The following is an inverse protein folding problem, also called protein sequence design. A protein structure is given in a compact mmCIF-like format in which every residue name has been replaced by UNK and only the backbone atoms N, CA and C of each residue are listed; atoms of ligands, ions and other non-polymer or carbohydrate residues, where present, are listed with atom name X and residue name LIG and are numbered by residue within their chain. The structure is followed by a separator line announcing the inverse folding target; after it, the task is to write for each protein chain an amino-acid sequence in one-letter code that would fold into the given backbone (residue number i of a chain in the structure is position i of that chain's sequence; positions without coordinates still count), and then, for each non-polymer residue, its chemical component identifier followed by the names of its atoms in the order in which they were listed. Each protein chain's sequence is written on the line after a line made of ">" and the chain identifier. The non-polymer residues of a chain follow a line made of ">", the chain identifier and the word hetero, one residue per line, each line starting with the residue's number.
data_IF_910243276348
#
_entry.id   IF_910243276348
#
_cell.length_a   1.000
_cell.length_b   1.000
_cell.length_c   1.000
_cell.angle_alpha   90.00
_cell.angle_beta   90.00
_cell.angle_gamma   90.00
#
_symmetry.space_group_name_H-M   'P 1'
#
loop_
_entity.id
_entity.type
_entity.pdbx_description
1 polymer ?
#
# COMPACT_ATOMS: atom_id res chain seq x y z
N UNK A 1 30.34 -10.46 -16.94
CA UNK A 1 29.27 -9.96 -17.65
C UNK A 1 28.41 -9.08 -17.75
N UNK A 2 28.30 -8.79 -19.41
CA UNK A 2 27.86 -7.17 -19.27
C UNK A 2 26.79 -6.72 -19.54
N UNK A 3 26.60 -5.51 -18.44
CA UNK A 3 25.48 -4.94 -18.12
C UNK A 3 24.58 -4.57 -19.99
N UNK A 4 23.26 -4.69 -20.24
CA UNK A 4 22.84 -5.22 -21.77
C UNK A 4 21.40 -3.64 -21.42
N UNK A 5 21.84 -3.44 -20.59
CA UNK A 5 20.59 -2.65 -20.17
C UNK A 5 20.23 -0.87 -20.25
N UNK A 6 21.27 -0.14 -20.56
CA UNK A 6 21.50 1.13 -20.69
C UNK A 6 21.40 1.38 -22.13
N UNK A 7 19.64 1.06 -22.89
CA UNK A 7 19.48 1.32 -23.70
C UNK A 7 17.78 2.20 -23.84
N UNK A 8 17.85 2.63 -23.23
CA UNK A 8 16.47 2.98 -22.53
C UNK A 8 16.62 3.69 -21.41
N UNK A 9 16.34 5.23 -20.96
CA UNK A 9 16.71 5.86 -20.07
C UNK A 9 15.94 6.10 -19.31
N UNK A 10 15.38 4.94 -18.52
CA UNK A 10 14.02 4.62 -17.73
C UNK A 10 14.88 3.36 -17.11
N UNK A 11 15.50 3.65 -15.51
CA UNK A 11 16.09 2.66 -14.82
C UNK A 11 15.06 1.90 -14.70
N UNK A 12 15.27 0.44 -14.24
CA UNK A 12 14.42 -0.39 -13.33
C UNK A 12 13.25 -0.28 -12.49
N UNK A 13 13.89 1.05 -11.23
CA UNK A 13 12.74 1.70 -10.81
C UNK A 13 11.65 2.46 -11.50
N UNK A 14 12.05 3.06 -12.16
CA UNK A 14 11.02 3.42 -12.93
C UNK A 14 9.77 2.63 -13.41
N UNK A 15 10.68 2.03 -14.43
CA UNK A 15 9.23 0.51 -14.82
C UNK A 15 8.47 -0.27 -13.50
N UNK A 16 9.01 -0.15 -12.16
CA UNK A 16 8.25 -0.74 -10.97
C UNK A 16 7.31 0.56 -10.58
N UNK A 17 7.74 1.21 -10.83
CA UNK A 17 6.59 2.26 -10.04
C UNK A 17 5.92 2.57 -11.25
N UNK A 18 5.72 2.69 -12.49
CA UNK A 18 4.75 2.71 -13.50
C UNK A 18 3.64 1.34 -12.95
N UNK A 19 4.59 0.60 -13.28
CA UNK A 19 3.99 -1.09 -12.57
C UNK A 19 2.94 -0.93 -11.44
N UNK A 20 3.24 -0.84 -10.55
CA UNK A 20 3.00 -0.23 -8.96
C UNK A 20 1.47 0.39 -9.47
N UNK A 21 1.96 1.45 -9.86
CA UNK A 21 0.86 2.64 -10.02
C UNK A 21 -0.33 2.26 -10.96
N UNK A 22 0.15 2.01 -12.13
CA UNK A 22 -0.98 1.07 -12.52
C UNK A 22 -2.28 0.40 -12.04
N UNK A 23 -1.10 -0.73 -11.51
CA UNK A 23 -1.89 -1.82 -10.76
C UNK A 23 -2.63 -1.47 -9.75
N UNK A 24 -2.22 -0.69 -8.81
CA UNK A 24 -3.26 -0.35 -7.85
C UNK A 24 -4.03 0.81 -8.71
N UNK A 25 -3.94 1.59 -9.64
CA UNK A 25 -5.15 2.35 -9.87
C UNK A 25 -5.90 1.23 -10.61
N UNK A 26 -5.30 0.25 -10.60
CA UNK A 26 -7.00 -0.66 -11.35
C UNK A 26 -7.65 -1.36 -10.16
N UNK A 27 -6.68 -1.55 -9.02
CA UNK A 27 -7.32 -1.93 -7.90
C UNK A 27 -8.34 -1.18 -7.25
N UNK A 28 -7.86 -0.03 -7.25
CA UNK A 28 -9.01 1.28 -6.72
C UNK A 28 -10.59 1.31 -7.95
N UNK A 29 -10.27 1.49 -9.14
CA UNK A 29 -11.07 1.42 -9.83
C UNK A 29 -11.90 0.52 -9.84
N UNK A 30 -11.17 -0.43 -9.51
CA UNK A 30 -11.83 -2.07 -9.67
C UNK A 30 -13.23 -1.61 -8.41
N UNK A 31 -12.57 -1.44 -7.05
CA UNK A 31 -13.37 -1.25 -5.92
C UNK A 31 -14.14 -0.13 -6.09
N UNK A 32 -14.31 0.99 -6.77
CA UNK A 32 -14.82 1.87 -7.17
C UNK A 32 -16.78 1.34 -7.68
N UNK A 33 -16.12 0.64 -8.65
CA UNK A 33 -16.93 0.06 -9.49
C UNK A 33 -17.95 -0.99 -8.69
N UNK A 34 -17.44 -1.69 -8.15
CA UNK A 34 -17.90 -3.00 -7.32
C UNK A 34 -19.12 -2.03 -6.53
N UNK A 35 -18.29 -0.91 -5.54
CA UNK A 35 -18.89 0.20 -4.50
C UNK A 35 -20.40 0.56 -5.35
N UNK A 36 -20.93 0.77 -6.60
CA UNK A 36 -21.44 1.22 -6.79
C UNK A 36 -22.94 0.88 -7.09
N UNK A 37 -22.77 -0.62 -6.99
CA UNK A 37 -23.74 -2.20 -6.79
C UNK A 37 -24.02 -1.83 -4.94
N UNK A 38 -23.62 -1.47 -4.05
CA UNK A 38 -24.00 -1.85 -2.53
C UNK A 38 -24.85 -0.60 -2.58
N UNK A 39 -25.93 -0.95 -1.28
CA UNK A 39 -26.38 0.20 -1.19
C UNK A 39 -25.88 1.22 -0.50
N UNK A 40 -26.52 2.71 -0.78
CA UNK A 40 -25.97 3.56 -0.24
C UNK A 40 -24.93 3.57 1.13
N UNK A 41 -25.64 2.90 1.86
CA UNK A 41 -24.92 3.45 3.50
C UNK A 41 -24.02 2.48 3.53
N UNK A 42 -23.42 1.37 2.45
CA UNK A 42 -22.86 0.54 2.88
C UNK A 42 -21.31 1.32 2.11
N UNK A 43 -22.03 2.00 0.11
CA UNK A 43 -21.24 2.31 -0.49
C UNK A 43 -20.41 3.38 -0.23
N UNK A 44 -20.87 4.54 0.95
CA UNK A 44 -20.22 5.77 0.79
C UNK A 44 -18.60 5.92 1.18
N UNK A 45 -18.73 5.04 2.44
CA UNK A 45 -16.61 4.36 2.62
C UNK A 45 -16.04 3.69 1.41
N UNK A 46 -15.82 2.93 0.61
CA UNK A 46 -15.55 2.38 -0.42
C UNK A 46 -15.43 3.44 -1.41
N UNK A 47 -16.56 4.06 -1.64
CA UNK A 47 -16.76 5.36 -2.73
C UNK A 47 -15.66 6.32 -2.68
N UNK A 48 -15.89 6.45 -1.04
CA UNK A 48 -14.85 8.28 -0.76
C UNK A 48 -13.28 7.68 -1.46
N UNK A 49 -12.86 6.65 -0.18
CA UNK A 49 -11.79 6.00 -0.44
C UNK A 49 -10.73 5.77 -2.07
N UNK A 50 -11.67 4.98 -2.64
CA UNK A 50 -11.57 4.65 -4.27
C UNK A 50 -11.37 5.48 -5.21
N UNK A 51 -12.46 6.48 -5.16
CA UNK A 51 -12.91 7.55 -6.15
C UNK A 51 -11.84 8.47 -5.48
N UNK A 52 -11.29 8.99 -4.28
CA UNK A 52 -9.96 9.84 -4.25
C UNK A 52 -8.39 9.29 -4.15
N UNK A 53 -8.37 7.98 -3.89
CA UNK A 53 -7.20 7.44 -4.22
C UNK A 53 -6.96 7.37 -5.76
N UNK A 54 -7.99 6.62 -6.57
CA UNK A 54 -8.19 6.31 -8.34
C UNK A 54 -8.11 8.10 -8.72
N UNK A 55 -7.99 9.16 -8.27
CA UNK A 55 -8.42 10.63 -8.82
C UNK A 55 -6.51 11.15 -8.51
N UNK A 56 -5.90 10.99 -7.46
CA UNK A 56 -4.63 10.92 -6.99
C UNK A 56 -3.39 10.06 -7.61
N UNK A 57 -3.95 8.94 -8.28
CA UNK A 57 -2.86 7.89 -9.03
C UNK A 57 -3.38 8.29 -10.50
N UNK A 58 -4.40 8.90 -10.84
CA UNK A 58 -4.55 9.65 -12.45
C UNK A 58 -3.72 10.65 -12.25
N UNK A 59 -3.60 11.47 -11.50
CA UNK A 59 -2.52 12.68 -11.36
C UNK A 59 -1.38 12.56 -11.47
N UNK A 60 -1.02 11.25 -10.51
CA UNK A 60 0.68 10.76 -10.74
C UNK A 60 0.46 10.24 -12.05
N UNK A 61 -0.07 9.29 -12.07
CA UNK A 61 0.29 9.42 -14.15
C UNK A 61 0.45 10.37 -14.51
N UNK A 62 -0.59 11.30 -14.62
CA UNK A 62 -0.83 12.13 -15.82
C UNK A 62 1.02 13.09 -15.74
N UNK A 63 1.56 13.36 -14.44
CA UNK A 63 2.77 13.53 -14.11
C UNK A 63 4.06 13.01 -14.59
N UNK A 64 3.62 11.30 -14.27
CA UNK A 64 5.03 10.39 -14.90
C UNK A 64 4.74 11.24 -16.31
N UNK A 65 3.42 10.50 -16.87
CA UNK A 65 3.34 10.78 -18.74
C UNK A 65 4.03 12.35 -18.97
N UNK A 66 3.80 13.68 -18.31
CA UNK A 66 4.56 14.93 -18.41
C UNK A 66 5.47 14.78 -18.32
N UNK A 67 6.28 14.25 -17.47
CA UNK A 67 8.41 14.29 -17.02
C UNK A 67 8.63 13.48 -18.27
N UNK A 68 7.98 12.00 -18.54
CA UNK A 68 8.32 11.13 -19.54
C UNK A 68 8.62 11.93 -21.28
N UNK A 69 7.38 12.59 -21.65
CA UNK A 69 7.96 13.45 -22.29
C UNK A 69 8.40 14.68 -22.61
N UNK A 70 8.74 15.28 -21.08
CA UNK A 70 9.59 15.82 -21.35
C UNK A 70 10.49 15.40 -21.74
N UNK A 71 11.11 14.76 -20.80
CA UNK A 71 12.52 13.82 -21.02
C UNK A 71 13.21 13.50 -22.31
N UNK A 72 11.93 13.54 -22.98
CA UNK A 72 12.26 12.79 -24.32
C UNK A 72 12.37 13.98 -25.21
N UNK A 73 12.11 15.10 -25.09
CA UNK A 73 12.28 16.72 -25.86
C UNK A 73 13.76 17.21 -25.34
N UNK A 74 14.78 16.42 -24.96
CA UNK A 74 15.92 16.99 -24.08
C UNK A 74 16.78 16.15 -24.88
N UNK A 75 16.50 15.15 -25.07
CA UNK A 75 17.75 14.51 -26.43
C UNK A 75 18.03 14.46 -27.55
N UNK A 76 18.06 15.75 -27.61
CA UNK A 76 18.34 16.76 -28.63
C UNK A 76 19.20 17.78 -28.49
N UNK A 77 19.91 18.19 -27.25
CA UNK A 77 20.67 18.93 -26.92
C UNK A 77 21.60 18.65 -25.78
N UNK A 78 22.33 18.40 -25.86
CA UNK A 78 23.56 18.44 -25.19
C UNK A 78 24.59 19.62 -24.96
N UNK A 79 24.81 19.89 -24.39
CA UNK A 79 25.62 20.23 -24.07
C UNK A 79 26.59 20.43 -22.84
N UNK A 80 27.18 20.10 -22.29
CA UNK A 80 28.52 20.20 -20.77
C UNK A 80 27.84 21.09 -20.24
N UNK A 81 27.70 21.04 -18.52
CA UNK A 81 28.09 21.30 -17.23
C UNK A 81 27.27 21.16 -16.01
N UNK A 82 28.04 20.12 -15.42
CA UNK A 82 27.37 20.60 -14.23
C UNK A 82 28.56 19.85 -12.89
N UNK A 83 29.07 21.23 -13.08
CA UNK A 83 29.75 21.28 -11.70
C UNK A 83 29.80 22.98 -11.05
N UNK A 84 28.58 22.73 -10.78
CA UNK A 84 28.59 23.62 -9.63
C UNK A 84 27.00 23.30 -8.96
N UNK A 85 27.28 22.76 -8.02
CA UNK A 85 26.02 23.37 -6.90
C UNK A 85 26.17 23.01 -5.85
N UNK A 86 25.82 23.71 -4.65
CA UNK A 86 26.77 24.03 -3.06
C UNK A 86 26.09 22.78 -2.19
N UNK A 87 27.16 21.92 -1.27
CA UNK A 87 26.22 21.38 -0.35
C UNK A 87 25.61 22.28 0.77
N UNK A 88 24.17 21.81 0.91
CA UNK A 88 23.56 22.25 2.20
C UNK A 88 23.05 21.17 2.94
N UNK A 89 24.00 21.47 4.20
CA UNK A 89 23.82 20.32 5.17
C UNK A 89 22.67 20.09 6.09
N UNK A 90 22.56 19.22 6.47
CA UNK A 90 21.53 18.64 7.27
C UNK A 90 19.76 18.58 7.62
N UNK A 91 19.29 18.06 6.32
CA UNK A 91 17.84 17.62 6.89
C UNK A 91 18.23 16.06 6.88
N UNK A 92 17.19 15.39 8.37
CA UNK A 92 17.60 14.07 8.80
C UNK A 92 17.01 13.19 7.71
N UNK A 93 17.74 12.74 6.86
CA UNK A 93 17.39 11.90 5.58
C UNK A 93 15.90 10.93 6.16
N UNK A 94 14.76 11.46 5.58
CA UNK A 94 13.78 10.19 5.54
C UNK A 94 14.70 9.16 4.78
N UNK A 95 14.35 8.07 6.18
CA UNK A 95 15.28 6.75 5.78
C UNK A 95 14.82 6.24 4.45
N UNK A 96 15.50 6.23 3.24
CA UNK A 96 15.28 5.97 1.87
C UNK A 96 14.34 4.51 1.84
N UNK A 97 13.22 5.10 1.21
CA UNK A 97 12.36 4.28 0.68
C UNK A 97 12.88 3.30 -0.47
N UNK A 98 14.01 3.92 -1.16
CA UNK A 98 15.16 3.10 -2.11
C UNK A 98 15.73 2.17 -1.47
N UNK A 99 15.61 2.15 -0.19
CA UNK A 99 16.40 0.95 -0.38
C UNK A 99 16.12 -0.49 0.47
N UNK A 100 14.70 -0.54 0.40
CA UNK A 100 13.50 -1.55 0.26
C UNK A 100 13.52 -2.37 -0.55
N UNK A 101 13.24 -1.82 -2.18
CA UNK A 101 13.60 -2.61 -2.95
C UNK A 101 14.70 -3.25 -3.80
N UNK A 102 16.18 -2.31 -3.74
CA UNK A 102 17.01 -2.38 -4.16
C UNK A 102 17.90 -4.12 -4.06
N UNK A 103 17.78 -4.77 -2.70
CA UNK A 103 18.12 -5.61 -2.44
C UNK A 103 17.32 -6.90 -1.25
N UNK A 104 16.03 -6.67 -1.33
CA UNK A 104 15.54 -7.69 -0.50
C UNK A 104 15.86 -8.90 -1.22
N UNK A 105 16.00 -9.97 0.11
CA UNK A 105 16.62 -11.02 0.28
C UNK A 105 15.16 -11.85 -0.71
N UNK A 106 15.43 -13.03 -1.55
CA UNK A 106 14.69 -14.35 -1.78
C UNK A 106 13.52 -14.57 -0.51
N UNK A 107 14.54 -14.62 0.42
CA UNK A 107 13.89 -14.99 2.08
C UNK A 107 12.93 -13.91 2.56
N UNK A 108 12.68 -13.27 2.38
CA UNK A 108 12.13 -11.90 2.73
C UNK A 108 10.63 -11.31 1.99
N UNK A 109 10.95 -11.96 0.60
CA UNK A 109 9.75 -12.10 -0.45
C UNK A 109 9.38 -13.85 -0.17
N UNK A 110 9.24 -14.66 0.57
CA UNK A 110 8.77 -15.78 1.10
C UNK A 110 8.15 -15.26 2.34
N UNK A 111 8.96 -15.18 3.08
CA UNK A 111 8.44 -14.37 4.46
C UNK A 111 7.21 -13.74 4.63
N UNK A 112 7.15 -12.63 3.84
CA UNK A 112 6.20 -11.10 2.99
C UNK A 112 5.02 -12.43 2.25
N UNK A 113 5.10 -13.29 1.50
CA UNK A 113 3.69 -14.09 0.98
C UNK A 113 3.56 -15.05 1.66
N UNK A 114 4.15 -15.53 2.77
CA UNK A 114 3.96 -16.57 3.62
C UNK A 114 3.30 -15.92 4.60
N UNK A 115 3.49 -14.87 5.37
CA UNK A 115 2.47 -13.89 5.82
C UNK A 115 1.08 -13.02 5.15
N UNK A 116 1.13 -12.82 4.30
CA UNK A 116 0.23 -12.75 3.37
C UNK A 116 -0.85 -13.57 3.60
N UNK A 117 -0.26 -15.02 3.32
CA UNK A 117 -0.81 -16.43 3.07
C UNK A 117 -1.17 -16.71 4.62
N UNK A 118 -0.65 -16.80 5.47
CA UNK A 118 -1.39 -17.07 6.92
C UNK A 118 -2.50 -16.03 7.34
N UNK A 119 -1.97 -14.84 6.84
CA UNK A 119 -3.23 -13.32 7.23
C UNK A 119 -4.54 -13.85 6.60
N UNK A 120 -4.88 -14.27 5.23
CA UNK A 120 -5.70 -14.99 4.52
C UNK A 120 -6.29 -15.80 4.76
N UNK A 121 -5.64 -16.94 5.16
CA UNK A 121 -6.28 -18.25 5.59
C UNK A 121 -6.96 -18.35 7.00
N UNK A 122 -6.07 -17.00 8.10
CA UNK A 122 -6.79 -16.30 9.25
C UNK A 122 -8.21 -15.78 9.08
N UNK A 123 -8.00 -14.95 7.82
CA UNK A 123 -9.05 -14.52 7.79
C UNK A 123 -10.24 -15.41 7.56
N UNK A 124 -10.09 -16.25 6.56
CA UNK A 124 -11.32 -17.26 6.16
C UNK A 124 -11.88 -18.27 7.17
N UNK A 125 -10.77 -18.42 7.82
CA UNK A 125 -11.23 -19.29 9.01
C UNK A 125 -11.76 -18.86 10.29
N UNK A 126 -11.10 -17.82 11.02
CA UNK A 126 -11.94 -16.87 12.31
C UNK A 126 -12.60 -15.84 12.16
N UNK A 127 -12.41 -15.51 10.49
CA UNK A 127 -13.37 -14.39 10.73
C UNK A 127 -12.44 -12.75 10.70
N UNK A 128 -12.80 -11.78 10.34
CA UNK A 128 -12.40 -10.32 10.44
C UNK A 128 -12.44 -9.87 11.62
N UNK A 129 -13.80 -10.45 12.49
CA UNK A 129 -13.14 -9.85 13.69
C UNK A 129 -11.76 -10.52 14.84
N UNK A 130 -12.11 -11.74 14.71
CA UNK A 130 -11.06 -12.64 15.54
C UNK A 130 -9.87 -12.00 14.87
N UNK A 131 -9.70 -12.29 13.75
CA UNK A 131 -7.83 -11.86 12.50
C UNK A 131 -7.21 -10.75 13.22
N UNK A 132 -8.31 -9.37 13.18
CA UNK A 132 -7.96 -7.90 14.01
C UNK A 132 -7.68 -8.24 15.48
N UNK A 133 -8.55 -8.48 15.95
CA UNK A 133 -8.07 -8.82 17.34
C UNK A 133 -6.61 -9.65 17.42
N UNK A 134 -6.34 -10.76 17.28
CA UNK A 134 -5.03 -11.15 17.16
C UNK A 134 -4.19 -10.97 16.66
N UNK A 135 -4.41 -9.96 15.15
CA UNK A 135 -3.17 -9.43 14.73
C UNK A 135 -2.95 -8.32 15.86
N UNK A 136 -3.36 -7.27 16.19
CA UNK A 136 -3.63 -5.93 16.52
C UNK A 136 -2.77 -6.40 18.05
N UNK A 137 -3.00 -7.66 18.54
CA UNK A 137 -2.53 -7.99 20.05
C UNK A 137 -1.21 -8.47 19.77
N UNK A 138 -0.93 -9.20 18.75
CA UNK A 138 0.58 -9.81 18.24
C UNK A 138 1.46 -8.97 17.78
N UNK A 139 1.29 -7.91 17.31
CA UNK A 139 1.67 -6.69 16.23
C UNK A 139 2.36 -5.94 17.80
N UNK A 140 1.21 -5.54 18.62
CA UNK A 140 1.66 -4.52 19.55
C UNK A 140 2.62 -5.15 20.53
N UNK A 141 2.37 -6.71 20.86
CA UNK A 141 3.26 -7.24 21.86
C UNK A 141 4.40 -7.41 21.52
N UNK A 142 4.65 -7.67 19.84
CA UNK A 142 5.70 -8.47 19.55
C UNK A 142 6.87 -7.12 18.87
N UNK A 143 6.22 -6.77 17.90
CA UNK A 143 7.01 -5.76 17.37
C UNK A 143 6.84 -4.58 17.65
N UNK A 144 5.76 -3.78 18.60
CA UNK A 144 5.86 -2.26 19.36
C UNK A 144 6.33 -2.52 20.39
N UNK A 145 6.51 -3.88 21.08
CA UNK A 145 6.75 -4.60 22.47
C UNK A 145 6.34 -3.59 24.03
N UNK A 146 4.79 -3.11 23.30
CA UNK A 146 3.72 -2.63 24.32
C UNK A 146 3.88 -3.78 25.21
N UNK A 147 2.81 -3.49 26.75
CA UNK A 147 2.22 -3.82 27.41
C UNK A 147 1.47 -4.87 27.18
N UNK A 148 1.41 -6.12 28.06
CA UNK A 148 0.26 -6.81 27.35
C UNK A 148 -0.96 -6.11 27.47
N UNK A 149 -1.44 -5.46 28.45
CA UNK A 149 -2.59 -5.12 29.09
C UNK A 149 -2.84 -3.43 28.42
N UNK A 150 -2.11 -3.32 27.76
CA UNK A 150 -2.25 -1.30 26.72
C UNK A 150 -2.40 -2.23 25.37
N UNK A 151 -2.10 -3.36 25.06
CA UNK A 151 -1.91 -4.79 23.80
C UNK A 151 -3.83 -4.83 23.61
N UNK A 152 -4.05 -5.72 25.32
CA UNK A 152 -5.30 -6.19 24.72
C UNK A 152 -6.44 -5.10 25.48
N UNK A 153 -6.23 -3.72 25.80
CA UNK A 153 -6.99 -2.87 25.75
C UNK A 153 -7.12 -2.12 24.37
N UNK A 154 -6.45 -1.82 23.68
CA UNK A 154 -6.40 -1.45 22.34
C UNK A 154 -6.97 -2.36 21.26
N UNK A 155 -6.77 -3.32 21.27
CA UNK A 155 -7.35 -4.59 20.35
C UNK A 155 -8.48 -4.70 20.45
N UNK A 156 -9.53 -4.74 21.77
CA UNK A 156 -10.73 -5.02 21.87
C UNK A 156 -11.47 -3.31 21.52
N UNK A 157 -11.27 -2.16 21.79
CA UNK A 157 -11.32 -1.10 21.55
C UNK A 157 -11.24 -1.10 20.10
N UNK A 158 -10.00 -1.12 19.40
CA UNK A 158 -10.36 -1.47 17.56
C UNK A 158 -11.39 -2.12 17.13
N UNK A 159 -11.30 -3.56 17.96
CA UNK A 159 -12.51 -4.67 17.63
C UNK A 159 -13.97 -3.82 17.52
N UNK A 160 -14.23 -3.36 18.88
CA UNK A 160 -15.32 -2.78 19.16
C UNK A 160 -15.70 -1.77 18.49
N UNK A 161 -14.75 -0.59 17.82
CA UNK A 161 -15.00 0.77 16.38
C UNK A 161 -15.61 0.01 15.19
N UNK A 162 -14.79 -1.44 14.95
CA UNK A 162 -14.81 -1.96 13.63
C UNK A 162 -16.40 -2.55 13.95
N UNK A 163 -16.69 -3.36 14.69
CA UNK A 163 -18.41 -3.75 14.95
C UNK A 163 -19.37 -2.65 15.19
N UNK A 164 -19.14 -1.25 15.91
CA UNK A 164 -19.88 -0.15 15.75
C UNK A 164 -20.21 -0.10 14.43
N UNK A 165 -18.97 -0.01 13.65
CA UNK A 165 -18.99 1.15 12.40
C UNK A 165 -19.48 0.22 11.02
N UNK A 166 -19.20 -1.30 11.37
CA UNK A 166 -20.07 -2.23 10.23
C UNK A 166 -21.26 -3.03 10.52
N UNK A 167 -21.34 -2.96 11.70
CA UNK A 167 -22.77 -3.94 12.33
C UNK A 167 -23.92 -3.16 12.87
N UNK A 168 -23.37 -1.88 13.16
CA UNK A 168 -24.47 -0.78 13.75
C UNK A 168 -24.66 -0.17 13.28
N UNK A 169 -23.40 0.65 12.78
CA UNK A 169 -24.09 1.88 11.99
C UNK A 169 -24.18 1.65 10.35
N UNK A 170 -23.30 0.68 9.66
CA UNK A 170 -23.65 0.27 8.63
C UNK A 170 -24.10 -0.99 7.95
N UNK A 171 -24.92 -1.60 8.93
CA UNK A 171 -26.03 -2.92 8.72
C UNK A 171 -25.26 -3.81 7.81
N UNK A 172 -23.84 -3.72 8.14
CA UNK A 172 -23.25 -4.86 7.21
C UNK A 172 -22.95 -6.06 7.48
N UNK A 173 -23.12 -7.01 7.69
CA UNK A 173 -22.85 -7.97 8.27
C UNK A 173 -20.91 -8.94 7.82
N UNK A 174 -20.86 -8.39 9.34
CA UNK A 174 -18.87 -8.89 9.04
C UNK A 174 -18.96 -10.42 8.81
N UNK A 175 -18.18 -10.43 7.79
CA UNK A 175 -17.67 -12.13 7.75
C UNK A 175 -17.00 -13.02 8.58
N UNK A 176 -18.26 -13.94 9.11
CA UNK A 176 -17.73 -14.57 9.97
C UNK A 176 -16.71 -15.80 9.77
N UNK A 177 -16.03 -16.34 10.05
CA UNK A 177 -14.88 -17.26 9.59
C UNK A 177 -15.53 -18.90 9.92
N UNK A 178 -15.02 -19.41 8.97
CA UNK A 178 -15.72 -20.57 8.76
C UNK A 178 -15.93 -21.32 10.40
N UNK A 179 -15.07 -20.85 11.43
CA UNK A 179 -15.35 -21.60 13.18
C UNK A 179 -16.86 -21.13 13.91
N UNK A 180 -16.96 -20.20 13.66
CA UNK A 180 -18.36 -19.16 13.97
C UNK A 180 -19.12 -18.72 12.89
N UNK A 181 -19.79 -20.08 11.97
CA UNK A 181 -20.56 -20.14 10.64
C UNK A 181 -21.31 -20.92 11.10
#
# INVERSE_FOLDING_TARGET
>A
MTDKTQKTGLTVDDYAEWIITIFVLAVMVSAFVTALDWPQYAAIFPLMISGFGSALLCLKLVQMVLVSARAGHVAGAEPANSADRPVADDEPAEKGMDSVFATSPRVVWLETLLSVTIFFALLTVAGIEATIFVFCLVYLTLVARKSILFSLIYAVLLVGVVYLMFVVLLTLPLPKGLLFS
#
